data_IF_387419558599
#
_entry.id   IF_387419558599
#
_cell.length_a   1.000
_cell.length_b   1.000
_cell.length_c   1.000
_cell.angle_alpha   90.00
_cell.angle_beta   90.00
_cell.angle_gamma   90.00
#
_symmetry.space_group_name_H-M   'P 1'
#
loop_
_entity.id
_entity.type
_entity.pdbx_description
1 polymer ?
#
# COMPACT_ATOMS: atom_id res chain seq x y z
N UNK A 1 7.81 11.76 -3.51
CA UNK A 1 7.76 10.60 -2.77
C UNK A 1 5.71 10.00 -3.46
N UNK A 2 6.34 9.21 -4.29
CA UNK A 2 5.21 8.07 -4.79
C UNK A 2 5.00 6.79 -3.57
N UNK A 3 3.64 6.87 -3.84
CA UNK A 3 3.11 5.47 -2.87
C UNK A 3 2.51 4.23 -3.30
N UNK A 4 2.89 3.29 -3.01
CA UNK A 4 1.81 2.24 -3.34
C UNK A 4 0.74 1.71 -1.93
N UNK A 5 -0.45 1.61 -2.18
CA UNK A 5 -1.69 1.93 -1.40
C UNK A 5 -1.98 0.21 -1.24
N UNK A 6 -1.88 -0.47 -0.74
CA UNK A 6 -3.02 -1.89 -0.70
C UNK A 6 -4.59 -1.33 -0.84
N UNK A 7 -5.26 -1.89 -1.83
CA UNK A 7 -6.99 -1.40 -2.20
C UNK A 7 -7.54 -1.88 -0.85
N UNK A 8 -6.96 -2.59 -0.25
CA UNK A 8 -7.83 -3.01 1.27
C UNK A 8 -7.90 -1.90 2.07
N UNK A 9 -6.92 -0.93 2.21
CA UNK A 9 -7.17 0.40 2.71
C UNK A 9 -8.60 1.69 2.19
N UNK A 10 -8.65 1.23 1.16
CA UNK A 10 -9.58 2.40 0.36
C UNK A 10 -10.88 2.23 0.62
N UNK A 11 -11.42 0.92 0.77
CA UNK A 11 -12.66 0.33 1.63
C UNK A 11 -13.31 1.02 2.66
N UNK A 12 -12.82 0.87 3.90
CA UNK A 12 -12.48 1.28 5.20
C UNK A 12 -12.09 2.81 5.12
N UNK A 13 -11.35 3.73 4.13
CA UNK A 13 -10.90 4.74 4.73
C UNK A 13 -10.00 4.81 6.38
N UNK A 14 -8.50 3.40 5.50
CA UNK A 14 -7.72 3.70 7.21
C UNK A 14 -6.88 4.72 7.20
N UNK A 15 -6.18 4.88 8.39
CA UNK A 15 -5.50 5.97 8.42
C UNK A 15 -4.26 5.72 7.39
N UNK A 16 -3.49 4.72 7.31
CA UNK A 16 -2.85 4.36 5.97
C UNK A 16 -2.61 5.08 4.73
N UNK A 17 -4.06 4.77 4.43
CA UNK A 17 -4.38 5.45 2.75
C UNK A 17 -4.91 6.73 3.23
N UNK A 18 -5.61 7.28 4.40
CA UNK A 18 -5.66 8.89 4.08
C UNK A 18 -4.23 9.71 4.65
N UNK A 19 -2.82 9.00 5.32
CA UNK A 19 -1.81 9.29 5.10
C UNK A 19 -1.25 9.65 3.73
N UNK A 20 -1.54 8.37 3.36
CA UNK A 20 -1.11 8.27 1.90
C UNK A 20 -1.16 9.31 1.10
N UNK A 21 -2.60 9.67 1.36
CA UNK A 21 -3.47 10.46 -0.09
C UNK A 21 -2.99 12.09 0.40
N UNK A 22 -2.63 12.44 1.98
CA UNK A 22 -1.96 13.45 1.85
C UNK A 22 -0.82 13.55 1.89
N UNK A 23 0.01 12.56 1.85
CA UNK A 23 1.61 13.05 2.33
C UNK A 23 2.25 12.56 1.10
N UNK A 24 1.42 11.52 0.07
CA UNK A 24 2.42 11.41 -0.90
C UNK A 24 2.10 12.11 -2.12
N UNK A 25 3.05 12.26 -3.38
CA UNK A 25 2.82 13.04 -4.37
C UNK A 25 1.40 12.72 -5.33
N UNK A 26 1.55 10.92 -5.42
CA UNK A 26 0.80 9.97 -5.65
C UNK A 26 0.84 8.78 -5.09
N UNK A 27 -0.42 8.07 -5.43
CA UNK A 27 -0.53 7.05 -4.81
C UNK A 27 -0.89 5.73 -5.90
N UNK A 28 -0.44 4.77 -5.98
CA UNK A 28 -1.13 3.64 -7.08
C UNK A 28 -1.26 2.67 -5.95
N UNK A 29 -2.77 1.78 -7.00
CA UNK A 29 -3.50 0.63 -6.19
C UNK A 29 -3.87 -0.10 -7.35
N UNK A 30 -3.63 -1.36 -6.75
CA UNK A 30 -4.49 -2.38 -7.61
C UNK A 30 -5.80 -2.02 -7.94
N UNK A 31 -6.43 -1.53 -8.74
CA UNK A 31 -7.64 -1.34 -9.52
C UNK A 31 -8.07 -3.10 -10.10
N UNK A 32 -8.80 -3.53 -9.74
CA UNK A 32 -9.39 -5.27 -10.57
C UNK A 32 -9.74 -4.37 -11.80
N UNK A 33 -9.19 -4.95 -12.64
CA UNK A 33 -10.02 -4.83 -14.01
C UNK A 33 -10.38 -5.70 -14.99
N UNK A 34 -10.60 -6.33 -15.82
CA UNK A 34 -10.78 -7.63 -16.56
C UNK A 34 -9.41 -7.69 -17.39
N UNK A 35 -9.25 -6.75 -18.17
CA UNK A 35 -7.84 -6.80 -18.59
C UNK A 35 -6.91 -5.40 -18.73
N UNK A 36 -5.89 -5.48 -18.62
CA UNK A 36 -5.04 -4.85 -18.58
C UNK A 36 -5.26 -3.10 -19.61
N UNK A 37 -5.17 -1.93 -19.83
CA UNK A 37 -5.78 -1.19 -20.87
C UNK A 37 -7.53 -1.37 -21.26
N UNK A 38 -8.29 -1.73 -20.65
CA UNK A 38 -9.33 -1.79 -20.74
C UNK A 38 -9.97 -0.57 -21.43
N UNK A 39 -11.12 -0.87 -22.49
CA UNK A 39 -11.83 -0.21 -22.89
C UNK A 39 -12.75 0.53 -21.83
N UNK A 40 -13.41 2.09 -21.70
CA UNK A 40 -14.71 2.33 -20.88
C UNK A 40 -15.47 1.46 -21.03
N UNK A 41 -15.84 0.98 -22.86
CA UNK A 41 -17.17 -0.34 -22.38
C UNK A 41 -16.88 -1.58 -22.20
N UNK A 42 -15.50 -2.25 -21.98
CA UNK A 42 -14.90 -3.67 -21.51
C UNK A 42 -15.07 -3.15 -19.80
N UNK A 43 -15.44 -2.02 -19.31
CA UNK A 43 -15.13 -1.44 -18.08
C UNK A 43 -16.63 -1.70 -17.79
N UNK A 44 -17.73 -1.24 -18.84
CA UNK A 44 -19.44 -0.48 -18.42
C UNK A 44 -19.59 -1.90 -18.72
N UNK A 45 -19.13 -3.24 -19.79
CA UNK A 45 -19.78 -4.83 -20.19
C UNK A 45 -19.34 -5.20 -18.28
N UNK A 46 -17.95 -5.27 -17.88
CA UNK A 46 -17.91 -5.67 -16.67
C UNK A 46 -18.95 -5.77 -15.26
N UNK A 47 -19.32 -4.15 -15.61
CA UNK A 47 -20.10 -3.53 -14.38
C UNK A 47 -21.22 -4.15 -14.44
N UNK A 48 -21.92 -4.13 -15.44
CA UNK A 48 -23.37 -5.46 -15.35
C UNK A 48 -22.98 -6.54 -15.56
N UNK A 49 -21.62 -7.52 -15.76
CA UNK A 49 -21.47 -8.94 -15.17
C UNK A 49 -21.12 -9.06 -13.33
N UNK A 50 -20.52 -8.17 -13.31
CA UNK A 50 -20.22 -8.37 -11.54
C UNK A 50 -20.68 -7.33 -10.93
N UNK A 51 -21.81 -8.18 -10.08
CA UNK A 51 -22.22 -7.04 -8.64
C UNK A 51 -21.30 -6.42 -7.66
N UNK A 52 -20.63 -7.52 -7.03
CA UNK A 52 -19.02 -7.73 -6.51
C UNK A 52 -18.73 -6.19 -6.85
N UNK A 53 -18.13 -5.79 -8.18
CA UNK A 53 -16.82 -5.27 -8.55
C UNK A 53 -17.84 -3.78 -8.79
N UNK A 54 -19.25 -3.60 -9.38
CA UNK A 54 -19.91 -2.71 -8.77
C UNK A 54 -20.08 -2.20 -7.14
N UNK A 55 -19.93 -2.66 -6.50
CA UNK A 55 -20.35 -2.35 -4.83
C UNK A 55 -19.17 -1.75 -4.76
N UNK A 56 -18.15 -2.57 -5.46
CA UNK A 56 -16.62 -2.21 -5.21
C UNK A 56 -16.63 -0.79 -5.69
N UNK A 57 -16.91 -0.64 -6.61
CA UNK A 57 -16.59 1.08 -7.16
C UNK A 57 -17.57 1.84 -6.18
N UNK A 58 -18.55 1.73 -5.70
CA UNK A 58 -20.42 2.29 -5.50
C UNK A 58 -18.61 2.77 -3.59
N UNK A 59 -18.21 1.78 -3.16
CA UNK A 59 -17.42 1.70 -2.01
C UNK A 59 -16.06 2.48 -1.73
N UNK A 60 -15.26 2.64 -3.28
CA UNK A 60 -14.70 3.72 -3.61
C UNK A 60 -14.62 4.72 -4.14
N UNK A 61 -16.39 5.54 -3.93
CA UNK A 61 -16.36 6.84 -4.45
C UNK A 61 -17.02 7.97 -4.02
N UNK A 62 -15.97 7.65 -2.47
CA UNK A 62 -15.34 8.98 -1.43
C UNK A 62 -14.19 8.91 -1.82
N UNK A 63 -13.14 8.50 -2.67
CA UNK A 63 -11.92 9.02 -3.48
C UNK A 63 -12.36 9.56 -4.82
N UNK A 64 -13.48 9.05 -5.12
CA UNK A 64 -13.35 9.65 -7.07
C UNK A 64 -12.38 11.06 -7.14
N UNK A 65 -12.66 12.23 -6.52
CA UNK A 65 -12.11 13.32 -7.06
C UNK A 65 -10.46 13.16 -6.81
N UNK A 66 -9.84 12.14 -5.97
CA UNK A 66 -8.64 12.03 -5.99
C UNK A 66 -7.53 10.97 -7.07
N UNK A 67 -9.12 9.85 -7.85
CA UNK A 67 -8.35 9.39 -9.14
C UNK A 67 -8.54 10.84 -10.22
N UNK A 68 -9.43 11.31 -10.51
CA UNK A 68 -9.73 12.32 -11.10
C UNK A 68 -8.67 13.59 -11.55
N UNK A 69 -8.13 13.92 -10.27
CA UNK A 69 -6.89 14.76 -10.08
C UNK A 69 -5.57 13.68 -10.42
N UNK A 70 -5.55 12.00 -10.06
CA UNK A 70 -4.65 11.88 -10.40
C UNK A 70 -3.44 11.61 -9.01
N UNK A 71 -3.79 11.88 -7.68
CA UNK A 71 -3.38 11.36 -6.88
C UNK A 71 -3.70 10.29 -6.82
N UNK A 72 -4.43 9.36 -7.14
CA UNK A 72 -5.07 7.70 -6.83
C UNK A 72 -4.98 7.48 -8.61
N UNK A 73 -4.06 6.60 -8.81
CA UNK A 73 -4.24 6.15 -10.17
C UNK A 73 -3.91 4.44 -10.08
N UNK A 74 -4.36 3.61 -10.57
CA UNK A 74 -4.21 2.15 -11.27
C UNK A 74 -2.64 1.78 -11.85
N UNK A 75 -2.25 3.20 -12.81
CA UNK A 75 -1.00 2.68 -13.47
C UNK A 75 0.34 3.82 -13.00
N UNK A 76 1.35 3.14 -12.95
CA UNK A 76 2.50 4.31 -12.90
C UNK A 76 3.48 4.05 -13.94
N UNK A 77 3.77 4.86 -14.63
CA UNK A 77 4.72 4.72 -15.66
C UNK A 77 4.02 3.99 -16.71
N UNK A 78 2.64 3.95 -16.58
CA UNK A 78 2.26 3.35 -17.78
C UNK A 78 1.76 2.04 -17.84
N UNK A 79 2.09 1.48 -16.24
CA UNK A 79 1.90 0.14 -16.36
C UNK A 79 0.96 0.08 -14.60
N UNK A 80 0.26 -1.44 -14.36
CA UNK A 80 -0.22 -1.47 -13.56
C UNK A 80 0.60 -2.47 -12.98
N UNK A 81 0.09 -3.10 -10.96
CA UNK A 81 0.32 -4.31 -10.63
C UNK A 81 -0.39 -5.65 -10.67
N UNK A 82 -1.48 -5.82 -11.97
CA UNK A 82 -1.65 -6.89 -12.12
C UNK A 82 -0.87 -7.78 -12.44
N UNK A 83 -0.05 -7.58 -13.32
CA UNK A 83 0.72 -8.63 -14.08
C UNK A 83 1.69 -9.26 -12.99
N UNK A 84 1.98 -8.12 -11.71
CA UNK A 84 3.22 -8.79 -10.76
C UNK A 84 2.10 -9.52 -10.19
N UNK A 85 0.79 -9.23 -9.51
CA UNK A 85 -0.05 -9.75 -8.75
C UNK A 85 -0.15 -11.40 -9.41
N UNK A 86 -0.19 -11.49 -10.74
CA UNK A 86 -0.59 -12.69 -11.53
C UNK A 86 0.97 -13.33 -11.42
N UNK A 87 1.80 -13.12 -11.40
CA UNK A 87 3.10 -13.64 -11.61
C UNK A 87 3.15 -14.50 -10.24
N UNK A 88 3.24 -13.66 -9.24
CA UNK A 88 2.92 -13.70 -7.44
C UNK A 88 2.53 -15.42 -7.38
N UNK A 89 0.57 -15.13 -7.96
CA UNK A 89 -0.05 -16.14 -7.80
C UNK A 89 0.60 -17.20 -8.40
N UNK A 90 1.00 -17.16 -9.35
CA UNK A 90 1.38 -18.55 -10.71
C UNK A 90 3.15 -19.10 -9.74
N UNK A 91 3.56 -18.19 -9.46
CA UNK A 91 5.08 -18.73 -8.30
C UNK A 91 4.51 -19.51 -7.04
N UNK A 92 3.30 -18.77 -6.39
CA UNK A 92 3.01 -19.31 -5.15
C UNK A 92 2.36 -20.92 -5.59
N UNK A 93 1.85 -20.79 -6.91
CA UNK A 93 1.23 -22.15 -7.44
C UNK A 93 1.95 -23.23 -7.79
N UNK A 94 3.19 -22.95 -8.60
CA UNK A 94 4.28 -24.14 -9.02
C UNK A 94 5.48 -24.91 -7.87
N UNK A 95 4.87 -23.81 -6.48
CA UNK A 95 5.66 -24.48 -5.47
C UNK A 95 7.04 -24.42 -5.07
N UNK A 96 8.04 -25.03 -4.83
CA UNK A 96 9.26 -24.85 -4.39
C UNK A 96 8.96 -24.02 -2.89
N UNK A 97 10.23 -22.99 -2.65
CA UNK A 97 10.05 -22.74 -1.28
C UNK A 97 8.62 -22.22 -0.72
N UNK A 98 7.65 -22.23 -1.76
CA UNK A 98 6.33 -21.44 -1.15
C UNK A 98 5.61 -22.78 -1.58
N UNK A 99 6.10 -23.97 -1.84
CA UNK A 99 4.54 -24.86 -1.39
C UNK A 99 3.88 -24.78 -0.42
N UNK A 100 4.56 -24.47 0.89
CA UNK A 100 3.47 -24.99 2.29
C UNK A 100 2.14 -24.22 1.61
N UNK A 101 2.32 -22.67 0.89
CA UNK A 101 0.96 -21.59 0.96
C UNK A 101 0.18 -22.34 -0.08
N UNK A 102 0.43 -23.52 -0.93
CA UNK A 102 -0.35 -24.50 -2.10
C UNK A 102 -1.49 -24.46 -1.49
N UNK A 103 -1.69 -25.35 -0.22
CA UNK A 103 -3.33 -25.78 0.39
C UNK A 103 -4.43 -24.06 0.52
N UNK A 104 -3.45 -22.81 0.53
CA UNK A 104 -4.34 -21.64 0.71
C UNK A 104 -5.21 -20.91 -0.62
N UNK A 105 -4.40 -21.30 -2.01
CA UNK A 105 -4.48 -21.02 -3.17
C UNK A 105 -5.54 -21.71 -3.67
N UNK A 106 -5.96 -20.77 -4.81
CA UNK A 106 -7.04 -21.44 -5.76
C UNK A 106 -6.56 -21.27 -6.91
N UNK A 107 -6.30 -22.66 -7.75
CA UNK A 107 -5.45 -22.60 -8.95
C UNK A 107 -6.13 -21.88 -10.10
N UNK A 108 -5.55 -21.53 -11.07
CA UNK A 108 -6.49 -21.02 -12.07
C UNK A 108 -7.06 -19.57 -12.28
N UNK A 109 -7.23 -19.46 -10.27
CA UNK A 109 -7.86 -18.05 -10.39
C UNK A 109 -7.71 -16.55 -10.61
N UNK A 110 -6.54 -16.30 -10.91
CA UNK A 110 -5.83 -15.30 -11.83
C UNK A 110 -5.56 -15.41 -13.03
N UNK A 111 -5.91 -16.86 -13.76
CA UNK A 111 -6.10 -16.84 -15.38
C UNK A 111 -7.22 -16.83 -15.94
N UNK A 112 -8.30 -16.38 -15.04
CA UNK A 112 -9.29 -16.46 -15.16
C UNK A 112 -10.51 -14.78 -15.15
N UNK A 113 -10.18 -13.68 -16.41
CA UNK A 113 -10.65 -12.32 -15.94
C UNK A 113 -11.83 -12.21 -15.30
N UNK A 114 -13.17 -12.83 -15.24
CA UNK A 114 -14.36 -13.10 -14.65
C UNK A 114 -14.40 -13.29 -13.04
N UNK A 115 -13.52 -14.51 -13.18
CA UNK A 115 -13.74 -15.15 -11.71
C UNK A 115 -12.46 -14.37 -10.62
N UNK A 116 -11.09 -13.51 -11.66
CA UNK A 116 -10.32 -12.92 -10.80
C UNK A 116 -11.15 -11.26 -10.37
N UNK A 117 -11.61 -10.73 -10.96
CA UNK A 117 -12.51 -9.80 -11.17
C UNK A 117 -13.57 -9.86 -9.91
N UNK A 118 -14.24 -10.99 -10.07
CA UNK A 118 -15.21 -11.05 -8.93
C UNK A 118 -15.10 -11.66 -7.46
N UNK A 119 -13.58 -12.78 -7.53
CA UNK A 119 -12.98 -12.85 -6.35
C UNK A 119 -12.26 -11.69 -5.78
N UNK A 120 -11.48 -10.95 -6.81
CA UNK A 120 -10.91 -9.38 -5.83
C UNK A 120 -11.54 -8.53 -5.31
N UNK A 121 -12.78 -8.57 -6.23
CA UNK A 121 -13.90 -7.35 -5.50
C UNK A 121 -14.49 -7.96 -4.54
N UNK A 122 -14.62 -9.14 -4.66
CA UNK A 122 -15.49 -9.83 -3.07
C UNK A 122 -14.27 -9.71 -1.69
N UNK A 123 -13.20 -9.72 -1.56
CA UNK A 123 -12.16 -10.30 -0.66
C UNK A 123 -11.84 -8.59 -0.39
N UNK A 124 -12.11 -8.03 -0.96
CA UNK A 124 -11.29 -6.25 -0.86
C UNK A 124 -12.88 -5.43 0.01
N UNK A 125 -13.91 -5.44 -0.81
CA UNK A 125 -15.31 -5.61 0.29
C UNK A 125 -15.25 -6.46 1.97
N UNK A 126 -14.46 -6.91 1.77
CA UNK A 126 -14.37 -7.83 3.14
C UNK A 126 -13.11 -7.47 4.27
N UNK A 127 -12.76 -6.54 3.40
CA UNK A 127 -10.82 -5.83 4.40
C UNK A 127 -10.05 -7.37 3.86
N UNK A 128 -9.92 -8.43 2.59
CA UNK A 128 -9.34 -9.28 2.73
C UNK A 128 -8.99 -10.80 3.18
N UNK A 129 -10.18 -11.33 3.85
CA UNK A 129 -10.30 -12.41 4.71
C UNK A 129 -9.94 -13.66 3.81
N UNK A 130 -9.89 -14.05 2.48
CA UNK A 130 -9.07 -14.99 1.49
C UNK A 130 -7.44 -14.98 1.15
N UNK A 131 -6.89 -15.62 1.74
CA UNK A 131 -5.46 -15.83 1.38
C UNK A 131 -5.04 -16.32 0.26
N UNK A 132 -5.55 -16.60 -0.34
CA UNK A 132 -6.10 -17.27 -2.16
C UNK A 132 -5.70 -15.65 -2.91
N UNK A 133 -6.02 -14.26 -2.06
CA UNK A 133 -6.58 -13.31 -3.19
C UNK A 133 -5.64 -12.37 -2.07
N UNK A 134 -5.52 -11.93 -1.22
CA UNK A 134 -4.45 -11.31 -0.15
C UNK A 134 -3.12 -11.53 -0.48
N UNK A 135 -2.81 -12.45 -0.09
CA UNK A 135 -1.61 -12.95 -0.27
C UNK A 135 -0.84 -12.30 -1.81
N UNK A 136 -1.07 -12.93 -3.01
CA UNK A 136 -0.52 -12.56 -4.13
C UNK A 136 -0.69 -11.06 -4.56
N UNK A 137 -1.95 -10.20 -4.15
CA UNK A 137 -2.19 -8.68 -4.09
C UNK A 137 -1.18 -7.83 -3.47
N UNK A 138 -1.36 -8.45 -2.06
CA UNK A 138 0.16 -7.83 -1.34
C UNK A 138 1.48 -8.09 -1.81
N UNK A 139 1.89 -9.50 -1.83
CA UNK A 139 3.49 -9.70 -2.88
C UNK A 139 3.44 -9.10 -4.01
N UNK A 140 2.15 -9.37 -5.32
CA UNK A 140 2.51 -8.56 -6.75
C UNK A 140 2.59 -6.84 -6.16
N UNK A 141 1.99 -6.14 -5.00
CA UNK A 141 1.96 -4.79 -5.21
C UNK A 141 3.19 -4.06 -4.17
N UNK A 142 3.66 -5.21 -3.79
CA UNK A 142 5.26 -5.14 -2.97
C UNK A 142 6.68 -5.19 -3.79
N UNK A 143 6.18 -5.94 -5.11
CA UNK A 143 6.78 -6.18 -6.17
C UNK A 143 6.67 -4.98 -7.59
N UNK A 144 5.55 -4.83 -7.41
CA UNK A 144 5.39 -3.24 -8.14
C UNK A 144 6.32 -2.19 -7.77
N UNK A 145 5.56 -2.29 -6.33
CA UNK A 145 6.33 -0.88 -5.80
C UNK A 145 7.85 -1.05 -5.83
N UNK A 146 8.55 -2.12 -5.06
CA UNK A 146 10.19 -2.05 -5.63
C UNK A 146 10.51 -1.54 -6.63
N UNK A 147 9.88 -2.14 -8.04
CA UNK A 147 10.64 -2.07 -9.57
C UNK A 147 10.24 -0.90 -9.86
N UNK A 148 9.53 0.08 -9.40
CA UNK A 148 8.68 1.28 -9.68
C UNK A 148 9.81 2.35 -8.27
N UNK A 149 10.28 1.85 -7.53
CA UNK A 149 11.04 2.65 -6.54
C UNK A 149 9.60 3.50 -5.50
N UNK A 150 8.65 2.92 -5.31
CA UNK A 150 7.63 3.57 -4.75
C UNK A 150 7.69 3.23 -3.27
N UNK A 151 7.22 3.93 -2.02
CA UNK A 151 6.86 3.46 -0.60
C UNK A 151 5.51 2.87 -0.33
N UNK A 152 5.55 1.58 -0.21
CA UNK A 152 4.49 0.26 -0.03
C UNK A 152 4.24 1.59 1.61
N UNK A 153 2.58 1.56 1.20
CA UNK A 153 1.84 1.74 2.71
C UNK A 153 1.51 0.75 3.58
N UNK A 154 1.65 0.69 4.95
CA UNK A 154 1.43 -0.39 5.88
C UNK A 154 0.67 -0.14 7.02
N UNK A 155 -0.09 -0.52 7.44
CA UNK A 155 -1.08 -0.24 8.57
C UNK A 155 -0.13 -1.23 9.54
N UNK A 156 -0.06 -0.04 10.82
CA UNK A 156 0.68 -0.69 12.02
C UNK A 156 0.06 -2.25 12.43
N UNK A 157 1.01 -3.19 12.51
CA UNK A 157 0.92 -4.60 12.77
C UNK A 157 0.09 -5.11 13.66
N UNK A 158 -1.40 -6.23 13.28
CA UNK A 158 -2.38 -6.00 14.09
C UNK A 158 -2.45 -7.70 14.12
N UNK A 159 -2.47 -8.08 12.65
CA UNK A 159 -2.14 -9.82 12.55
C UNK A 159 -1.21 -10.68 12.57
N UNK A 160 -1.39 -11.99 13.15
CA UNK A 160 -0.08 -13.01 13.29
C UNK A 160 0.99 -12.78 11.91
N UNK A 161 0.36 -12.62 10.89
CA UNK A 161 1.00 -12.61 9.39
C UNK A 161 2.01 -11.06 9.85
N UNK A 162 1.24 -10.05 9.92
CA UNK A 162 1.32 -9.02 10.04
C UNK A 162 3.10 -8.68 11.07
N UNK A 163 2.75 -9.04 12.06
CA UNK A 163 3.91 -9.09 13.21
C UNK A 163 5.12 -10.08 12.94
N UNK A 164 4.98 -10.96 12.23
CA UNK A 164 5.72 -11.73 11.54
C UNK A 164 6.46 -10.92 10.41
N UNK A 165 5.49 -10.19 9.72
CA UNK A 165 6.31 -9.20 8.71
C UNK A 165 7.18 -8.21 9.57
N UNK A 166 6.88 -7.27 10.40
CA UNK A 166 7.54 -6.41 11.04
C UNK A 166 8.89 -6.57 11.39
N UNK A 167 8.58 -8.40 12.02
CA UNK A 167 10.46 -8.60 12.38
C UNK A 167 11.08 -8.53 11.38
N UNK A 168 10.90 -8.70 9.90
CA UNK A 168 11.68 -8.71 8.88
C UNK A 168 11.91 -7.58 8.40
N UNK A 169 11.48 -6.16 9.34
CA UNK A 169 11.63 -4.93 9.10
C UNK A 169 13.11 -4.25 9.45
N UNK A 170 14.05 -3.48 8.88
CA UNK A 170 15.13 -2.40 9.26
C UNK A 170 14.71 -1.26 9.33
N UNK A 171 14.50 -0.89 10.36
CA UNK A 171 14.04 1.38 10.71
C UNK A 171 15.21 1.86 10.10
N UNK A 172 14.72 3.07 9.03
CA UNK A 172 15.42 4.45 8.93
C UNK A 172 15.13 4.87 9.39
N UNK A 173 13.50 5.52 9.46
CA UNK A 173 13.50 6.89 10.36
C UNK A 173 12.11 6.53 11.28
N UNK A 174 11.67 7.05 11.94
CA UNK A 174 10.36 7.63 12.42
C UNK A 174 9.88 9.22 12.96
N UNK A 175 8.91 9.13 11.96
CA UNK A 175 8.54 10.72 12.38
C UNK A 175 7.08 10.38 13.17
N UNK A 176 6.40 11.62 13.88
CA UNK A 176 5.07 12.12 14.13
C UNK A 176 4.81 12.71 12.98
N UNK A 177 3.26 13.11 12.56
CA UNK A 177 2.84 13.50 11.88
C UNK A 177 1.40 13.68 11.89
N UNK A 178 0.33 15.12 11.82
CA UNK A 178 -0.63 14.81 11.63
C UNK A 178 -1.13 14.56 10.81
N UNK A 179 -2.52 13.54 10.26
CA UNK A 179 -2.95 13.44 9.80
C UNK A 179 -4.50 13.56 9.21
N UNK A 180 -5.47 13.71 8.21
CA UNK A 180 -6.47 13.69 8.22
C UNK A 180 -7.06 11.89 8.44
N UNK A 181 -7.90 11.64 9.48
CA UNK A 181 -8.34 9.94 9.33
C UNK A 181 -9.78 10.11 9.45
N UNK A 182 -10.54 11.38 9.05
CA UNK A 182 -11.67 10.92 8.07
C UNK A 182 -11.53 12.14 7.24
N UNK A 183 -12.27 12.06 5.69
CA UNK A 183 -12.59 13.05 5.06
C UNK A 183 -12.44 12.17 3.40
N UNK A 184 -13.69 13.32 2.63
CA UNK A 184 -13.66 12.39 1.09
C UNK A 184 -12.57 12.83 -0.06
N UNK A 185 -12.41 12.71 -0.49
CA UNK A 185 -11.42 13.01 -1.87
C UNK A 185 -11.51 14.47 -1.73
N UNK A 186 -12.17 15.03 -2.35
CA UNK A 186 -11.97 16.73 -2.48
C UNK A 186 -11.61 17.24 -1.13
N UNK A 187 -12.24 16.79 0.24
CA UNK A 187 -11.55 17.23 1.44
C UNK A 187 -9.94 17.08 1.08
N UNK A 188 -9.48 16.37 1.13
CA UNK A 188 -7.86 15.53 0.85
C UNK A 188 -7.58 15.92 0.28
N UNK A 189 -7.75 16.56 -1.24
CA UNK A 189 -7.37 17.79 -2.25
C UNK A 189 -7.11 19.38 -1.67
N UNK A 190 -8.26 19.67 -1.00
CA UNK A 190 -8.40 20.86 -0.91
C UNK A 190 -7.43 20.73 0.23
N UNK A 191 -7.02 19.92 1.67
CA UNK A 191 -6.04 20.41 2.39
C UNK A 191 -4.63 20.05 1.70
N UNK A 192 -4.19 19.09 0.76
CA UNK A 192 -3.46 19.30 0.07
C UNK A 192 -2.82 20.70 -0.29
N UNK A 193 -4.26 21.82 -1.29
CA UNK A 193 -4.05 22.58 -1.46
C UNK A 193 -3.86 23.75 -0.28
N UNK A 194 -3.68 24.07 0.46
CA UNK A 194 -4.28 24.71 2.47
C UNK A 194 -2.98 24.25 2.68
N UNK A 195 -1.93 23.17 2.52
CA UNK A 195 -0.96 22.57 3.05
C UNK A 195 0.46 22.49 1.93
N UNK A 196 0.39 23.30 0.90
CA UNK A 196 1.29 22.77 -0.41
C UNK A 196 2.92 22.88 -0.16
N UNK A 197 3.07 24.18 0.70
CA UNK A 197 4.32 24.76 0.77
C UNK A 197 4.81 23.78 1.70
N UNK A 198 4.45 23.23 3.12
CA UNK A 198 4.79 22.31 3.89
C UNK A 198 4.71 20.78 3.74
N UNK A 199 4.03 20.65 2.66
CA UNK A 199 4.13 19.16 1.80
C UNK A 199 5.03 18.75 0.75
N UNK A 200 5.18 19.97 -0.46
CA UNK A 200 6.29 20.04 -0.67
C UNK A 200 7.64 19.88 -0.27
N UNK A 201 8.12 20.57 1.33
CA UNK A 201 9.03 19.88 1.90
C UNK A 201 9.09 18.78 2.10
N UNK A 202 8.32 18.16 2.96
CA UNK A 202 8.11 17.31 3.37
C UNK A 202 8.08 15.88 2.46
N UNK A 203 7.56 16.13 1.31
CA UNK A 203 8.01 15.07 0.20
C UNK A 203 9.15 15.02 -0.57
N UNK A 204 9.78 16.30 -0.43
CA UNK A 204 11.40 16.48 -1.33
C UNK A 204 11.59 15.24 0.03
N UNK A 205 11.71 15.97 1.05
CA UNK A 205 12.45 15.03 2.21
C UNK A 205 12.41 13.51 1.99
N UNK A 206 10.83 12.96 2.26
CA UNK A 206 10.52 11.62 2.09
C UNK A 206 11.09 11.13 0.98
N UNK A 207 11.09 11.97 -0.56
CA UNK A 207 11.44 11.43 -1.60
C UNK A 207 13.20 11.24 -1.83
N UNK A 208 14.20 11.66 -1.02
CA UNK A 208 15.39 11.39 -1.07
C UNK A 208 15.44 10.31 -0.06
N UNK A 209 14.83 10.21 0.80
CA UNK A 209 15.22 8.76 1.42
C UNK A 209 14.47 7.42 0.85
N UNK A 210 13.61 7.61 0.01
CA UNK A 210 12.95 6.75 -0.85
C UNK A 210 14.04 6.26 -1.72
N UNK A 211 14.83 7.09 -3.16
CA UNK A 211 15.86 7.02 -3.78
C UNK A 211 16.48 5.99 -3.14
N UNK A 212 17.33 6.60 -2.20
CA UNK A 212 18.50 5.85 -1.40
C UNK A 212 18.03 4.81 -1.13
N UNK A 213 16.65 4.27 -0.25
CA UNK A 213 16.08 2.99 -0.02
C UNK A 213 16.34 2.10 -1.07
N UNK A 214 15.51 2.60 -2.44
CA UNK A 214 15.43 1.84 -3.68
C UNK A 214 16.34 1.15 -3.94
N UNK A 215 17.68 1.66 -3.84
CA UNK A 215 19.40 1.46 -4.57
C UNK A 215 20.12 0.38 -3.23
N UNK A 216 19.30 0.16 -1.73
CA UNK A 216 20.31 0.05 -0.77
C UNK A 216 19.97 -1.65 -0.45
N UNK A 217 21.14 -2.06 -0.19
CA UNK A 217 20.70 -3.42 0.70
C UNK A 217 20.40 -3.23 2.09
N UNK A 218 19.82 -4.32 2.89
CA UNK A 218 19.20 -4.30 3.72
C UNK A 218 19.89 -3.50 5.21
N UNK A 219 21.48 -3.66 4.74
CA UNK A 219 22.16 -3.49 5.59
C UNK A 219 22.90 -1.63 5.90
N UNK A 220 22.01 -1.70 4.82
CA UNK A 220 22.91 -0.23 4.65
C UNK A 220 21.53 1.30 5.34
N UNK A 221 19.93 0.35 5.86
CA UNK A 221 19.19 1.25 6.44
C UNK A 221 19.68 1.99 7.63
N UNK A 222 20.42 2.08 8.46
CA UNK A 222 21.36 2.58 9.83
C UNK A 222 21.93 4.22 8.92
N UNK A 223 22.84 3.79 8.03
CA UNK A 223 23.41 4.78 6.98
C UNK A 223 22.51 5.56 6.43
N UNK A 224 21.53 5.27 5.50
CA UNK A 224 20.46 6.09 5.14
C UNK A 224 19.45 7.01 6.33
N UNK A 225 19.17 6.02 6.92
CA UNK A 225 18.67 7.07 8.37
C UNK A 225 19.56 8.04 8.67
N UNK A 226 20.20 8.15 9.28
CA UNK A 226 21.68 8.95 9.68
C UNK A 226 21.70 9.82 8.47
N UNK A 227 21.88 9.84 7.04
CA UNK A 227 22.03 10.59 6.10
C UNK A 227 21.14 11.80 6.11
N UNK A 228 19.42 11.02 6.43
CA UNK A 228 18.67 12.22 5.95
C UNK A 228 18.24 12.39 7.18
N UNK A 229 18.72 12.40 8.51
CA UNK A 229 17.63 12.36 9.55
C UNK A 229 17.39 13.63 10.14
N UNK A 230 18.67 15.00 9.53
CA UNK A 230 18.16 16.38 10.18
C UNK A 230 16.98 16.77 9.16
N UNK A 231 17.00 16.75 7.99
CA UNK A 231 16.80 17.27 6.55
C UNK A 231 14.68 16.90 7.03
N UNK A 232 14.44 15.15 7.02
CA UNK A 232 13.35 14.75 7.38
C UNK A 232 12.98 15.11 8.75
N UNK A 233 13.69 15.62 9.99
CA UNK A 233 13.10 16.00 11.13
C UNK A 233 12.61 17.44 10.94
N UNK A 234 13.61 18.25 9.57
CA UNK A 234 12.87 19.70 9.43
C UNK A 234 11.77 19.53 9.29
N UNK A 235 11.36 19.12 8.23
CA UNK A 235 10.73 19.05 7.09
C UNK A 235 9.12 18.10 7.94
N UNK A 236 9.72 17.85 8.30
CA UNK A 236 8.74 17.03 9.77
C UNK A 236 7.80 18.02 10.78
N UNK A 237 8.77 18.36 11.39
CA UNK A 237 8.23 19.99 11.85
C UNK A 237 7.43 20.77 10.87
N UNK A 238 8.13 21.56 10.17
CA UNK A 238 7.59 22.14 9.46
C UNK A 238 6.38 22.06 8.54
N UNK A 239 5.77 20.68 8.51
CA UNK A 239 4.74 20.31 7.90
C UNK A 239 3.78 20.31 9.14
N UNK A 240 3.86 20.19 10.39
CA UNK A 240 3.48 19.75 11.74
C UNK A 240 3.10 21.29 12.34
N UNK A 241 3.91 22.41 11.99
CA UNK A 241 3.70 23.47 12.56
C UNK A 241 2.20 24.04 11.16
N UNK A 242 2.86 23.88 10.30
CA UNK A 242 2.03 24.24 8.62
C UNK A 242 0.56 24.18 9.08
N UNK A 243 0.07 22.44 9.19
CA UNK A 243 -1.23 22.01 10.13
C UNK A 243 -1.73 22.66 10.56
N UNK A 244 -0.92 22.85 11.85
CA UNK A 244 -1.64 23.28 13.06
C UNK A 244 -2.29 24.98 13.06
N UNK A 245 -1.52 25.70 11.74
CA UNK A 245 -1.33 27.23 11.87
C UNK A 245 -2.99 27.12 10.90
N UNK A 246 -3.10 25.90 10.07
CA UNK A 246 -4.11 25.36 9.39
C UNK A 246 -5.25 24.87 10.19
N UNK A 247 -5.83 24.41 11.21
CA UNK A 247 -6.05 23.52 11.77
C UNK A 247 -7.80 23.24 12.10
N UNK A 248 -8.26 25.03 12.09
CA UNK A 248 -9.68 25.59 11.81
C UNK A 248 -10.16 25.37 10.59
N UNK A 249 -9.25 26.08 9.34
CA UNK A 249 -9.32 25.98 8.16
C UNK A 249 -9.54 24.58 7.76
N UNK A 250 -8.81 23.18 8.32
CA UNK A 250 -9.04 21.56 7.91
C UNK A 250 -10.17 21.50 8.29
N UNK A 251 -10.51 21.81 9.64
CA UNK A 251 -12.09 21.14 10.36
C UNK A 251 -12.79 21.53 9.39
N UNK A 252 -12.75 22.41 8.56
CA UNK A 252 -13.87 23.34 8.46
C UNK A 252 -14.54 22.92 6.78
N UNK A 253 -13.92 21.55 6.09
CA UNK A 253 -13.55 20.91 4.92
C UNK A 253 -14.14 19.59 4.59
N UNK A 254 -14.92 19.80 5.63
CA UNK A 254 -16.42 19.09 5.91
C UNK A 254 -17.83 19.90 5.43
N UNK A 255 -18.25 19.77 4.12
CA UNK A 255 -19.55 19.96 4.22
C UNK A 255 -20.69 19.68 4.92
N UNK A 256 -21.81 20.41 5.27
CA UNK A 256 -23.01 20.34 6.18
C UNK A 256 -23.69 18.83 6.24
N UNK A 257 -23.22 18.69 5.03
CA UNK A 257 -24.17 17.41 3.98
C UNK A 257 -22.71 15.89 4.17
N UNK A 258 -22.05 16.57 4.84
CA UNK A 258 -20.77 15.60 4.31
C UNK A 258 -19.86 14.79 6.01
N UNK A 259 -19.24 13.87 5.58
CA UNK A 259 -18.66 13.22 6.66
C UNK A 259 -17.65 14.43 7.51
N UNK A 260 -17.82 14.85 8.69
CA UNK A 260 -17.15 15.93 9.27
C UNK A 260 -15.46 14.97 9.39
N UNK A 261 -14.61 16.05 8.55
CA UNK A 261 -13.47 16.25 8.37
C UNK A 261 -12.64 15.85 10.33
N UNK A 262 -12.35 14.74 10.16
CA UNK A 262 -11.36 14.63 11.94
C UNK A 262 -9.45 14.55 11.54
N UNK A 263 -9.15 15.20 12.06
CA UNK A 263 -7.61 14.77 12.40
C UNK A 263 -7.21 14.03 13.70
N UNK A 264 -5.97 13.18 12.92
CA UNK A 264 -5.22 13.00 14.73
C UNK A 264 -3.41 12.71 14.25
N UNK A 265 -2.75 12.64 15.77
CA UNK A 265 -1.31 12.28 15.19
C UNK A 265 -1.16 11.08 14.63
N UNK A 266 -0.39 10.82 13.96
CA UNK A 266 -0.16 9.29 12.99
C UNK A 266 1.60 9.30 13.69
N UNK A 267 2.28 8.18 14.07
CA UNK A 267 3.25 7.85 13.95
C UNK A 267 3.42 7.18 12.64
N UNK A 268 4.55 7.52 12.00
CA UNK A 268 5.26 7.01 10.52
C UNK A 268 6.28 6.68 10.55
N UNK A 269 6.36 5.39 10.27
CA UNK A 269 7.75 4.49 10.39
C UNK A 269 8.59 4.30 9.26
N UNK A 270 9.21 4.16 8.57
CA UNK A 270 9.81 4.21 7.39
C UNK A 270 10.96 3.17 7.96
N UNK A 271 10.85 2.20 6.94
CA UNK A 271 11.99 0.57 7.45
C UNK A 271 12.23 0.52 5.70
N UNK A 272 13.22 -0.27 5.66
CA UNK A 272 13.54 -1.56 4.34
C UNK A 272 12.70 -2.69 4.91
N UNK A 273 12.04 -3.28 4.10
CA UNK A 273 11.43 -4.43 3.94
C UNK A 273 11.87 -5.19 2.59
N UNK A 274 12.44 -6.72 3.00
CA UNK A 274 12.23 -7.34 1.80
C UNK A 274 11.15 -8.06 1.13
N UNK A 275 11.02 -7.48 0.04
CA UNK A 275 10.28 -7.84 -1.38
C UNK A 275 9.46 -9.34 -1.29
N UNK A 276 10.00 -10.02 -0.96
CA UNK A 276 9.34 -11.28 -0.24
C UNK A 276 8.95 -11.76 1.71
N UNK A 277 8.46 -10.58 2.10
CA UNK A 277 7.88 -10.60 3.32
C UNK A 277 6.68 -10.91 3.74
N UNK A 278 5.79 -10.52 2.94
CA UNK A 278 4.43 -10.70 2.47
C UNK A 278 4.16 -12.52 2.78
N UNK A 279 4.95 -12.98 1.51
CA UNK A 279 5.30 -14.39 1.56
C UNK A 279 5.51 -15.25 2.45
N UNK A 280 6.88 -14.46 2.91
CA UNK A 280 7.37 -15.56 3.96
C UNK A 280 6.62 -15.32 6.01
N UNK A 281 5.91 -14.13 5.44
CA UNK A 281 5.38 -13.96 6.66
C UNK A 281 4.04 -14.71 7.05
N UNK A 282 3.36 -15.18 5.48
CA UNK A 282 2.50 -15.80 5.72
C UNK A 282 2.69 -17.84 5.96
N UNK A 283 3.80 -17.04 5.25
CA UNK A 283 3.91 -18.99 5.85
C UNK A 283 4.10 -19.08 7.28
N UNK A 284 5.31 -18.33 7.88
CA UNK A 284 5.44 -17.97 9.57
C UNK A 284 4.35 -18.32 10.18
N UNK A 285 3.07 -17.84 9.40
CA UNK A 285 1.67 -17.46 9.77
C UNK A 285 1.10 -19.09 10.27
N UNK A 286 1.45 -19.36 9.16
CA UNK A 286 0.46 -20.95 8.72
C UNK A 286 1.50 -22.09 9.86
N UNK A 287 2.78 -21.72 10.12
CA UNK A 287 3.48 -22.88 10.54
C UNK A 287 2.96 -22.61 11.85
N UNK A 288 2.74 -20.96 12.50
CA UNK A 288 2.30 -20.88 13.81
C UNK A 288 0.96 -21.90 14.31
N UNK A 289 0.15 -21.98 13.53
CA UNK A 289 -1.23 -22.13 13.27
C UNK A 289 -1.10 -23.76 12.93
N UNK A 290 -0.30 -23.93 12.85
CA UNK A 290 0.01 -25.69 12.86
C UNK A 290 -0.18 -26.01 11.74
N UNK A 291 -0.48 -25.91 10.53
CA UNK A 291 -1.07 -26.17 9.00
C UNK A 291 -0.24 -26.55 8.14
N UNK A 292 1.12 -26.71 8.46
CA UNK A 292 2.56 -26.86 7.86
C UNK A 292 3.49 -27.39 8.30
N UNK A 293 3.97 -28.53 8.44
CA UNK A 293 5.39 -29.38 8.81
C UNK A 293 6.57 -28.01 8.34
N UNK A 294 7.29 -27.81 9.01
CA UNK A 294 8.74 -26.87 8.51
C UNK A 294 9.34 -27.48 7.18
N UNK A 295 9.78 -26.99 5.68
CA UNK A 295 10.54 -27.50 4.94
C UNK A 295 11.86 -27.61 5.95
N UNK A 296 12.85 -28.39 5.41
CA UNK A 296 14.14 -28.33 5.44
C UNK A 296 14.82 -26.70 5.50
N UNK A 297 15.54 -26.15 6.27
CA UNK A 297 15.65 -24.94 6.21
C UNK A 297 16.60 -24.46 5.13
N UNK A 298 16.17 -24.05 3.92
CA UNK A 298 17.25 -23.96 2.77
C UNK A 298 17.32 -21.71 3.62
N UNK A 299 18.33 -21.23 4.29
CA UNK A 299 17.92 -20.17 4.89
C UNK A 299 18.14 -19.01 3.49
N UNK A 300 18.37 -19.25 1.92
CA UNK A 300 18.79 -18.24 1.33
C UNK A 300 17.64 -16.99 1.23
N UNK A 301 17.20 -16.03 0.99
CA UNK A 301 16.50 -15.34 0.38
C UNK A 301 15.68 -15.53 -0.87
N UNK A 302 14.21 -15.56 -1.40
CA UNK A 302 14.02 -15.56 -2.02
C UNK A 302 14.19 -14.74 -2.91
N UNK A 303 15.42 -14.44 -4.02
CA UNK A 303 15.78 -13.64 -4.26
C UNK A 303 14.69 -13.27 -6.23
N UNK A 304 14.48 -12.19 -5.99
CA UNK A 304 13.69 -11.70 -7.29
C UNK A 304 14.39 -11.90 -7.87
N UNK A 305 13.84 -12.37 -10.01
CA UNK A 305 14.58 -12.10 -10.86
C UNK A 305 15.18 -11.01 -10.75
N UNK A 306 14.81 -9.72 -10.82
CA UNK A 306 14.97 -7.97 -10.85
C UNK A 306 15.94 -7.43 -10.14
N UNK A 307 16.49 -8.11 -9.46
CA UNK A 307 17.63 -7.68 -8.42
C UNK A 307 17.57 -6.62 -7.37
N UNK A 308 16.26 -6.51 -7.14
CA UNK A 308 15.36 -5.66 -6.08
C UNK A 308 15.32 -6.70 -4.90
N UNK A 309 16.44 -6.30 -3.92
CA UNK A 309 16.02 -7.19 -2.74
C UNK A 309 15.23 -6.47 -1.78
N UNK A 310 14.64 -5.27 -1.75
CA UNK A 310 14.20 -4.61 -0.55
C UNK A 310 13.38 -3.14 -1.11
N UNK A 311 12.44 -3.35 -0.66
CA UNK A 311 11.44 -2.06 -0.94
C UNK A 311 11.16 -1.43 0.40
N UNK A 312 11.32 0.42 0.15
CA UNK A 312 10.94 1.53 1.61
C UNK A 312 9.46 0.91 1.36
N UNK A 313 9.45 0.60 2.99
CA UNK A 313 7.96 0.46 3.39
C UNK A 313 7.40 1.98 4.18
N UNK A 314 6.53 1.84 4.32
CA UNK A 314 6.10 2.77 5.33
C UNK A 314 4.84 2.20 6.73
N UNK A 315 5.04 1.65 7.88
CA UNK A 315 4.10 1.91 8.53
C UNK A 315 3.23 3.01 9.32
N UNK A 316 2.34 3.23 9.22
CA UNK A 316 0.98 3.78 9.93
C UNK A 316 0.52 3.69 11.02
N UNK A 317 0.63 4.22 12.16
CA UNK A 317 -0.03 3.97 13.00
C UNK A 317 -0.85 5.24 14.00
N UNK A 318 -2.11 5.80 13.31
CA UNK A 318 -2.69 6.65 14.26
C UNK A 318 -2.39 6.74 15.89
N UNK A 319 -2.12 7.63 16.10
CA UNK A 319 -1.89 7.75 18.16
C UNK A 319 -3.23 7.95 19.16
#
# INVERSE_FOLDING_TARGET
MHAAVSPYHLTSREPPAMAAFLLAESCVTLLPAPEVGATTEEVRGSLLRSPRYRALLDAWSWCEALWREGVVSSLHAGEDAADDVRDEARRIAEGGRLAGLGPLMKPGLFDDPERYLDAVAADVLRAGPDPAVGIPVAAGLDRFAARHGLAAIRPHPASVAQRAEARLTRRIFGMAAPILTQGDGDAILEARRLLSDPLAALRAALAAVAHDASRAEASAAEAIGSTHRDALAAAARGYADGFERRRLDLERLGGADRVRVTHAMATLTGVLLPIDAVVRSALTALRAMGGVPAPAADARAIVPADGARCLLALFVKPL
#
